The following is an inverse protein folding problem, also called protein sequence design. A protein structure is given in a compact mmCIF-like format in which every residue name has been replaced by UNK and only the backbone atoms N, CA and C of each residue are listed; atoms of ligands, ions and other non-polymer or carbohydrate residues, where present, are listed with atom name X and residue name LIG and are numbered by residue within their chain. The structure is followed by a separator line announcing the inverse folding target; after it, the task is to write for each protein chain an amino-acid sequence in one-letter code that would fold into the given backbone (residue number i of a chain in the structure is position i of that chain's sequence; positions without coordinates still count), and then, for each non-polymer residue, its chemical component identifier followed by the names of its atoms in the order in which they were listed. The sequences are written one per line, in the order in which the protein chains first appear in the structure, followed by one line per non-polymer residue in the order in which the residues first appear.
data_IF_184088089061
#
_entry.id   IF_184088089061
#
_cell.length_a   1.000
_cell.length_b   1.000
_cell.length_c   1.000
_cell.angle_alpha   90.00
_cell.angle_beta   90.00
_cell.angle_gamma   90.00
#
_symmetry.space_group_name_H-M   'P 1'
#
loop_
_entity.id
_entity.type
_entity.pdbx_description
1 polymer ?
#
# COMPACT_ATOMS: atom_id res chain seq x y z
N UNK A 1 -30.90 -2.34 -20.77
CA UNK A 1 -29.70 -2.50 -21.15
C UNK A 1 -28.59 -1.90 -20.20
N UNK A 2 -28.11 -3.17 -19.63
CA UNK A 2 -26.89 -2.14 -18.32
C UNK A 2 -26.43 -3.39 -17.32
N UNK A 3 -26.48 -4.22 -17.64
CA UNK A 3 -25.86 -5.06 -17.45
C UNK A 3 -24.06 -5.22 -17.55
N UNK A 4 -24.20 -5.17 -18.98
CA UNK A 4 -23.13 -5.65 -19.91
C UNK A 4 -22.06 -4.58 -19.33
N UNK A 5 -22.07 -3.41 -19.50
CA UNK A 5 -21.79 -1.97 -18.98
C UNK A 5 -20.97 -1.82 -17.68
N UNK A 6 -22.10 -1.84 -16.54
CA UNK A 6 -21.69 -2.17 -15.18
C UNK A 6 -20.95 -3.30 -14.95
N UNK A 7 -21.01 -4.52 -15.76
CA UNK A 7 -20.35 -5.46 -15.34
C UNK A 7 -18.85 -5.50 -16.21
N UNK A 8 -18.39 -4.96 -16.92
CA UNK A 8 -17.28 -4.48 -18.12
C UNK A 8 -16.98 -2.97 -16.61
N UNK A 9 -17.48 -2.20 -16.60
CA UNK A 9 -17.01 -1.21 -15.16
C UNK A 9 -16.42 -1.47 -14.11
N UNK A 10 -16.97 -2.33 -13.19
CA UNK A 10 -16.87 -3.37 -12.28
C UNK A 10 -15.13 -4.07 -12.58
N UNK A 11 -15.08 -4.72 -13.81
CA UNK A 11 -14.08 -5.73 -14.27
C UNK A 11 -12.57 -4.74 -14.47
N UNK A 12 -12.64 -3.78 -14.96
CA UNK A 12 -12.09 -2.19 -14.94
C UNK A 12 -11.05 -1.64 -13.82
N UNK A 13 -12.62 -1.35 -13.13
CA UNK A 13 -12.30 -0.82 -11.53
C UNK A 13 -11.18 -1.99 -10.71
N UNK A 14 -11.60 -3.67 -10.82
CA UNK A 14 -10.96 -4.57 -10.36
C UNK A 14 -9.72 -4.52 -10.74
N UNK A 15 -9.09 -4.44 -12.45
CA UNK A 15 -8.28 -4.71 -12.85
C UNK A 15 -7.24 -3.34 -12.87
N UNK A 16 -7.74 -2.17 -12.47
CA UNK A 16 -7.27 -0.83 -11.51
C UNK A 16 -6.82 -1.03 -9.96
N UNK A 17 -7.15 -1.77 -9.01
CA UNK A 17 -7.42 -1.80 -7.96
C UNK A 17 -6.15 -2.94 -7.94
N UNK A 18 -5.80 -4.57 -8.56
CA UNK A 18 -5.14 -5.01 -8.30
C UNK A 18 -3.65 -4.42 -8.94
N UNK A 19 -3.65 -4.12 -10.09
CA UNK A 19 -2.52 -3.48 -10.43
C UNK A 19 -1.42 -2.66 -9.26
N UNK A 20 -2.43 -1.72 -9.12
CA UNK A 20 -2.28 -0.57 -7.57
C UNK A 20 -1.86 -1.30 -6.69
N UNK A 21 -2.44 -2.40 -6.14
CA UNK A 21 -2.06 -3.81 -5.18
C UNK A 21 -0.64 -4.07 -5.43
N UNK A 22 -0.65 -4.71 -6.47
CA UNK A 22 0.45 -5.13 -7.46
C UNK A 22 2.19 -4.60 -6.96
N UNK A 23 1.66 -3.03 -7.56
CA UNK A 23 2.70 -2.08 -7.55
C UNK A 23 3.25 -1.86 -6.00
N UNK A 24 2.35 -1.64 -4.94
CA UNK A 24 2.13 -1.78 -3.35
C UNK A 24 3.33 -3.04 -3.13
N UNK A 25 2.60 -4.00 -3.80
CA UNK A 25 3.39 -4.89 -2.91
C UNK A 25 4.79 -5.29 -3.73
N UNK A 26 5.00 -4.66 -4.38
CA UNK A 26 6.83 -4.68 -4.89
C UNK A 26 7.35 -3.52 -4.28
N UNK A 27 6.43 -2.38 -3.33
CA UNK A 27 7.60 -1.54 -3.34
C UNK A 27 8.56 -1.54 -2.19
N UNK A 28 8.45 -3.02 -1.30
CA UNK A 28 9.58 -3.10 -0.44
C UNK A 28 11.05 -4.05 -1.24
N UNK A 29 10.91 -4.13 -2.28
CA UNK A 29 12.13 -4.83 -3.01
C UNK A 29 12.77 -3.30 -3.47
N UNK A 30 12.50 -2.56 -3.96
CA UNK A 30 12.36 -1.27 -4.70
C UNK A 30 13.53 -0.58 -3.39
N UNK A 31 14.75 0.11 -4.21
CA UNK A 31 15.79 0.83 -3.51
C UNK A 31 15.50 2.40 -3.21
N UNK A 32 16.30 3.05 -2.37
CA UNK A 32 15.45 4.32 -2.16
C UNK A 32 15.37 5.26 -3.16
N UNK A 33 15.89 5.06 -4.57
CA UNK A 33 15.97 5.71 -5.38
C UNK A 33 14.26 5.96 -6.75
N UNK A 34 14.30 4.70 -6.11
CA UNK A 34 12.77 4.41 -7.18
C UNK A 34 11.73 4.73 -6.12
N UNK A 35 11.77 4.66 -4.84
CA UNK A 35 11.22 4.89 -3.87
C UNK A 35 10.78 6.69 -3.88
N UNK A 36 11.48 6.84 -3.75
CA UNK A 36 11.61 9.04 -3.89
C UNK A 36 10.92 9.08 -4.93
N UNK A 37 11.38 8.27 -6.77
CA UNK A 37 10.13 8.82 -7.38
C UNK A 37 9.03 8.56 -7.72
N UNK A 38 8.67 7.68 -6.94
CA UNK A 38 7.07 7.05 -6.07
C UNK A 38 6.73 8.30 -5.63
N UNK A 39 7.18 8.97 -4.37
CA UNK A 39 6.51 9.69 -3.50
C UNK A 39 6.22 11.02 -4.27
N UNK A 40 7.93 11.42 -5.08
CA UNK A 40 8.02 12.96 -6.26
C UNK A 40 6.56 12.55 -7.08
N UNK A 41 6.01 11.26 -7.33
CA UNK A 41 4.81 11.26 -8.66
C UNK A 41 3.45 11.54 -7.91
N UNK A 42 3.55 10.86 -6.35
CA UNK A 42 2.43 11.01 -5.85
C UNK A 42 2.11 12.00 -5.36
N UNK A 43 2.79 12.77 -5.28
CA UNK A 43 3.06 14.36 -4.34
C UNK A 43 2.54 15.70 -5.75
N UNK A 44 2.15 14.96 -6.62
CA UNK A 44 1.86 16.07 -7.71
C UNK A 44 -0.30 16.17 -7.41
N UNK A 45 -0.80 15.11 -6.68
CA UNK A 45 -2.19 15.50 -6.36
C UNK A 45 -2.28 14.96 -5.04
N UNK A 46 -2.75 15.65 -4.03
CA UNK A 46 -2.86 15.41 -2.37
C UNK A 46 -4.20 14.42 -2.49
N UNK A 47 -5.13 14.57 -2.88
CA UNK A 47 -6.45 14.23 -3.23
C UNK A 47 -6.11 12.37 -3.48
N UNK A 48 -4.80 12.33 -4.32
CA UNK A 48 -4.56 10.62 -5.16
C UNK A 48 -3.77 10.20 -4.12
N UNK A 49 -2.68 11.34 -3.70
CA UNK A 49 -1.89 10.59 -2.79
C UNK A 49 -2.93 9.91 -1.36
N UNK A 50 -3.79 10.48 -1.25
CA UNK A 50 -4.55 10.47 0.27
C UNK A 50 -5.44 8.73 0.00
N UNK A 51 -6.08 8.67 -1.30
CA UNK A 51 -6.59 7.50 -1.59
C UNK A 51 -5.44 6.20 -1.37
N UNK A 52 -3.77 6.78 -2.62
CA UNK A 52 -3.44 5.11 -2.28
C UNK A 52 -3.11 4.83 -1.13
N UNK A 53 -2.42 5.97 -0.30
CA UNK A 53 -2.42 5.81 1.25
C UNK A 53 -3.50 5.10 1.78
N UNK A 54 -4.61 4.94 2.25
CA UNK A 54 -5.65 4.50 2.11
C UNK A 54 -5.53 3.23 1.66
N UNK A 55 -5.34 2.83 0.31
CA UNK A 55 -5.37 1.17 -0.09
C UNK A 55 -3.53 1.05 0.26
N UNK A 56 -2.81 1.50 0.70
CA UNK A 56 -1.53 0.98 1.43
C UNK A 56 -1.54 0.38 3.39
N UNK A 57 -2.63 1.01 3.85
CA UNK A 57 -2.97 1.08 4.62
C UNK A 57 -3.83 -0.14 5.15
N UNK A 58 -4.75 -0.40 3.85
CA UNK A 58 -5.65 -1.83 3.79
C UNK A 58 -4.37 -3.40 3.94
N UNK A 59 -3.34 -3.46 2.94
CA UNK A 59 -2.01 -3.79 2.44
C UNK A 59 -1.55 -4.31 3.83
N UNK A 60 -1.14 -2.88 4.69
CA UNK A 60 -0.36 -3.27 5.56
C UNK A 60 -1.08 -3.53 7.09
N UNK A 61 -2.30 -3.62 6.97
CA UNK A 61 -3.25 -4.27 7.43
C UNK A 61 -3.53 -5.79 7.30
N UNK A 62 -3.20 -6.35 6.28
CA UNK A 62 -3.95 -7.65 5.83
C UNK A 62 -1.95 -8.06 6.69
N UNK A 63 -0.61 -7.36 5.79
CA UNK A 63 0.29 -7.87 6.33
C UNK A 63 0.52 -8.24 7.89
N UNK A 64 -0.14 -7.22 8.17
CA UNK A 64 0.26 -8.07 10.14
C UNK A 64 -0.59 -9.24 10.23
N UNK A 65 -2.55 -9.18 10.01
CA UNK A 65 -2.97 -10.31 10.42
C UNK A 65 -2.05 -11.62 9.36
N UNK A 66 -1.48 -11.07 8.31
CA UNK A 66 -0.74 -12.14 7.68
C UNK A 66 0.21 -13.07 8.58
N UNK A 67 0.94 -11.68 9.39
CA UNK A 67 2.35 -12.22 10.19
C UNK A 67 1.98 -13.09 11.54
N UNK A 68 0.92 -12.71 11.85
CA UNK A 68 -0.09 -13.54 12.81
C UNK A 68 -0.60 -15.05 12.42
N UNK A 69 -0.69 -15.00 11.40
CA UNK A 69 -1.24 -16.74 10.74
C UNK A 69 -2.87 -15.96 10.51
N UNK A 70 -3.40 -15.10 10.83
CA UNK A 70 -4.47 -14.66 10.94
C UNK A 70 -5.37 -14.78 9.07
N UNK A 71 -4.54 -14.97 7.86
CA UNK A 71 -4.95 -15.41 6.61
C UNK A 71 -6.23 -14.66 6.04
N UNK A 72 -7.14 -15.63 6.91
CA UNK A 72 -8.53 -15.66 7.22
C UNK A 72 -9.55 -14.53 7.25
N UNK A 73 -8.94 -13.54 8.27
CA UNK A 73 -9.43 -12.49 8.10
C UNK A 73 -8.83 -11.20 7.71
N UNK A 74 -8.15 -11.49 6.21
CA UNK A 74 -7.40 -10.87 5.47
C UNK A 74 -8.39 -10.28 4.34
N UNK A 75 -8.61 -8.90 4.12
CA UNK A 75 -9.74 -8.70 2.84
C UNK A 75 -9.29 -8.79 1.47
N UNK A 76 -7.75 -8.37 1.40
CA UNK A 76 -7.17 -9.17 -0.18
C UNK A 76 -7.38 -10.65 -0.24
N UNK A 77 -8.24 -10.84 -0.41
CA UNK A 77 -8.42 -12.25 -0.46
C UNK A 77 -7.44 -13.26 -1.49
N UNK A 78 -7.43 -12.19 -2.95
CA UNK A 78 -6.88 -12.40 -4.06
C UNK A 78 -5.21 -12.49 -4.14
N UNK A 79 -4.77 -12.09 -3.08
CA UNK A 79 -3.12 -11.53 -2.54
C UNK A 79 -2.71 -12.72 -1.74
N UNK A 80 -3.78 -13.44 -1.04
CA UNK A 80 -3.47 -14.56 0.31
C UNK A 80 -1.89 -14.90 0.23
N UNK A 81 -1.37 -15.11 -1.20
CA UNK A 81 -0.36 -15.72 -0.82
C UNK A 81 0.85 -15.03 -1.27
N UNK A 82 0.71 -14.22 -2.03
CA UNK A 82 1.95 -12.57 -1.64
C UNK A 82 2.09 -12.33 -0.43
N UNK A 83 0.97 -12.29 0.49
CA UNK A 83 0.72 -11.86 2.06
C UNK A 83 1.41 -12.96 2.57
N UNK A 84 1.18 -13.74 2.51
CA UNK A 84 2.20 -15.17 3.11
C UNK A 84 3.37 -15.25 2.89
N UNK A 85 3.75 -15.18 1.64
CA UNK A 85 5.35 -14.77 1.00
C UNK A 85 6.39 -13.58 2.37
N UNK A 86 5.16 -12.48 1.92
CA UNK A 86 5.85 -11.22 2.26
C UNK A 86 6.18 -11.69 3.82
N UNK A 87 5.10 -12.01 4.45
CA UNK A 87 5.25 -12.10 5.89
C UNK A 87 6.26 -13.10 6.45
N UNK A 88 6.80 -14.26 5.54
CA UNK A 88 8.28 -14.86 5.99
C UNK A 88 9.10 -13.72 6.31
N UNK A 89 9.13 -12.34 5.38
CA UNK A 89 10.64 -11.66 5.45
C UNK A 89 10.13 -10.27 6.52
N UNK A 90 8.89 -10.09 6.73
CA UNK A 90 8.30 -8.50 7.43
C UNK A 90 8.55 -9.47 8.92
N UNK A 91 8.67 -8.54 10.11
CA UNK A 91 8.69 -9.04 10.82
C UNK A 91 6.89 -8.49 11.60
N UNK A 92 6.65 -8.92 12.92
CA UNK A 92 5.15 -8.13 13.42
C UNK A 92 5.79 -6.28 13.54
N UNK A 93 6.47 -6.79 13.99
CA UNK A 93 7.13 -4.88 14.49
C UNK A 93 7.41 -4.42 13.37
N UNK A 94 7.86 -4.51 12.15
CA UNK A 94 8.09 -3.76 11.00
C UNK A 94 7.00 -3.98 10.14
N UNK A 95 5.47 -5.06 10.16
CA UNK A 95 4.36 -4.84 9.49
C UNK A 95 3.50 -3.20 10.58
N UNK A 96 3.26 -3.81 11.81
CA UNK A 96 2.93 -2.60 12.54
C UNK A 96 3.70 -1.08 12.86
N UNK A 97 4.89 -0.59 12.57
CA UNK A 97 5.21 -0.07 12.22
C UNK A 97 4.88 1.15 10.86
N UNK A 98 4.80 0.05 9.76
CA UNK A 98 4.36 0.61 8.73
C UNK A 98 3.27 1.07 8.69
N UNK A 99 1.91 0.42 9.75
CA UNK A 99 0.59 0.80 9.49
C UNK A 99 1.13 2.21 10.28
N UNK A 100 1.73 2.40 11.49
CA UNK A 100 1.35 4.13 11.85
C UNK A 100 2.21 4.88 10.78
N UNK A 101 3.29 4.39 10.48
CA UNK A 101 3.90 5.52 9.65
C UNK A 101 2.75 6.19 8.42
N UNK A 102 2.04 5.09 7.41
CA UNK A 102 1.08 5.40 6.86
C UNK A 102 0.07 6.38 7.81
N UNK A 103 -0.50 6.10 8.96
CA UNK A 103 -1.57 7.17 9.82
C UNK A 103 -0.64 8.16 9.75
N UNK A 104 0.70 8.43 9.95
CA UNK A 104 1.25 9.44 11.04
C UNK A 104 1.47 10.38 9.31
N UNK A 105 1.73 9.84 8.26
CA UNK A 105 1.51 10.76 6.86
C UNK A 105 0.39 11.10 6.54
N UNK A 106 -0.86 10.16 6.92
CA UNK A 106 -2.10 10.56 6.45
C UNK A 106 -2.57 12.36 7.05
N UNK A 107 -1.88 12.40 8.35
CA UNK A 107 -2.87 13.20 9.59
C UNK A 107 -1.43 14.53 8.75
N UNK A 108 -0.18 14.39 8.74
CA UNK A 108 0.61 15.14 8.37
C UNK A 108 0.27 15.97 7.02
N UNK A 109 -0.36 15.16 6.29
CA UNK A 109 -0.86 15.67 5.01
C UNK A 109 -2.50 16.67 5.16
N UNK A 110 -3.13 15.85 6.04
CA UNK A 110 -4.39 16.87 6.56
C UNK A 110 -3.61 18.09 7.40
N UNK A 111 -2.79 18.27 7.96
CA UNK A 111 -1.93 19.11 8.62
C UNK A 111 -1.48 19.93 7.53
N UNK A 112 -1.67 19.95 6.25
CA UNK A 112 -0.87 20.77 5.43
C UNK A 112 0.94 21.09 4.91
N UNK A 113 1.06 19.81 5.63
CA UNK A 113 2.95 19.27 5.48
C UNK A 113 3.12 19.44 3.72
N UNK A 114 3.76 19.16 3.83
CA UNK A 114 4.74 19.80 1.91
C UNK A 114 4.71 17.81 1.56
N UNK A 115 3.38 17.61 0.93
CA UNK A 115 3.19 16.44 0.24
C UNK A 115 4.06 15.35 -0.24
N UNK A 116 5.68 16.05 -0.79
CA UNK A 116 6.38 15.22 -0.78
C UNK A 116 7.58 14.77 0.00
N UNK A 117 7.47 15.40 1.24
CA UNK A 117 8.63 15.48 1.82
C UNK A 117 7.90 14.20 3.12
N UNK A 118 6.63 14.59 3.38
CA UNK A 118 5.91 13.57 4.21
C UNK A 118 5.74 12.13 3.53
N UNK A 119 5.99 11.89 2.11
CA UNK A 119 5.85 10.83 1.67
C UNK A 119 7.11 10.49 1.32
N UNK A 120 8.13 10.95 1.07
CA UNK A 120 9.82 10.46 0.95
C UNK A 120 10.08 10.00 2.53
N UNK A 121 9.62 10.71 3.69
CA UNK A 121 10.11 10.10 5.07
C UNK A 121 8.81 8.49 5.33
N UNK A 122 7.93 8.46 4.39
CA UNK A 122 7.56 7.42 4.64
C UNK A 122 7.79 6.16 3.72
N UNK A 123 8.39 6.74 2.81
CA UNK A 123 9.43 5.43 1.96
C UNK A 123 10.68 5.33 2.64
N UNK A 124 11.15 6.00 3.39
CA UNK A 124 12.15 5.09 4.64
C UNK A 124 12.02 4.38 5.58
N UNK A 125 10.49 4.56 5.69
CA UNK A 125 10.04 3.37 6.78
C UNK A 125 9.66 2.37 6.07
N UNK A 126 9.31 2.09 4.35
CA UNK A 126 8.98 0.98 4.23
C UNK A 126 10.06 -0.26 4.30
N UNK A 127 9.78 -1.54 4.70
CA UNK A 127 11.09 -2.43 4.81
C UNK A 127 11.51 -3.25 3.68
N UNK A 128 12.46 -2.90 3.77
CA UNK A 128 12.94 -3.81 2.52
C UNK A 128 13.54 -4.93 2.73
N UNK A 129 12.54 -5.95 1.56
CA UNK A 129 12.26 -6.94 1.68
C UNK A 129 13.36 -7.59 0.57
N UNK A 130 14.21 -8.83 0.77
CA UNK A 130 14.62 -9.64 -0.22
C UNK A 130 14.29 -10.90 -0.18
N UNK A 131 13.43 -10.72 -1.43
CA UNK A 131 13.06 -11.87 -2.22
C UNK A 131 14.14 -13.09 -3.08
#
# INVERSE_FOLDING_TARGET
MGWAVQAAEDEDLLIERKAQLETLARLPTFGNVQRFEIAQRLSADAEKARAVLELWLLWWRDMVLAVHQCLDLTVNVDMRQTLKQQALHVGNGESERMVRAILDTMEALDQNVNTRAALEVLMLDVPTIKM
#
